data_IF_490895399002
#
_entry.id   IF_490895399002
#
_cell.length_a   1.000
_cell.length_b   1.000
_cell.length_c   1.000
_cell.angle_alpha   90.00
_cell.angle_beta   90.00
_cell.angle_gamma   90.00
#
_symmetry.space_group_name_H-M   'P 1'
#
loop_
_entity.id
_entity.type
_entity.pdbx_description
1 polymer ?
#
# COMPACT_ATOMS: atom_id res chain seq x y z
N UNK A 1 -1.54 31.77 25.40
CA UNK A 1 -1.15 30.92 24.19
C UNK A 1 -0.12 29.94 25.07
N UNK A 2 -0.55 28.45 25.35
CA UNK A 2 0.25 27.98 25.94
C UNK A 2 1.90 27.61 25.53
N UNK A 3 3.06 27.47 25.96
CA UNK A 3 4.29 27.36 26.15
C UNK A 3 4.25 25.92 25.44
N UNK A 4 3.50 24.89 24.54
CA UNK A 4 3.35 23.94 23.83
C UNK A 4 3.20 23.96 22.56
N UNK A 5 2.61 25.22 22.20
CA UNK A 5 1.86 26.29 20.68
C UNK A 5 3.14 26.75 20.47
N UNK A 6 4.29 27.39 21.11
CA UNK A 6 5.55 27.52 20.63
C UNK A 6 6.41 26.98 20.11
N UNK A 7 6.60 25.39 21.01
CA UNK A 7 6.76 24.85 20.84
C UNK A 7 6.77 23.70 19.51
N UNK A 8 5.56 23.71 19.32
CA UNK A 8 5.05 23.30 18.09
C UNK A 8 5.27 24.28 16.54
N UNK A 9 5.12 25.56 16.79
CA UNK A 9 6.12 26.79 16.10
C UNK A 9 7.42 26.57 15.49
N UNK A 10 7.82 26.43 16.59
CA UNK A 10 9.51 26.35 16.66
C UNK A 10 10.79 25.20 16.03
N UNK A 11 9.59 23.79 15.68
CA UNK A 11 10.29 23.12 15.23
C UNK A 11 10.89 22.19 15.94
N UNK A 12 10.77 22.62 17.21
CA UNK A 12 12.13 21.70 18.16
C UNK A 12 11.02 20.28 18.46
N UNK A 13 10.00 19.92 18.03
CA UNK A 13 9.46 18.31 18.23
C UNK A 13 10.99 17.45 17.61
N UNK A 14 12.11 17.01 18.65
CA UNK A 14 12.89 16.11 17.94
C UNK A 14 12.01 14.84 18.37
N UNK A 15 11.46 14.08 16.91
CA UNK A 15 11.32 13.17 16.91
C UNK A 15 12.31 12.27 17.00
N UNK A 16 13.16 11.42 17.78
CA UNK A 16 13.70 10.45 17.60
C UNK A 16 12.93 9.74 17.40
N UNK A 17 12.14 9.20 16.31
CA UNK A 17 12.78 8.12 15.95
C UNK A 17 13.67 7.32 15.75
N UNK A 18 13.58 5.95 16.24
CA UNK A 18 14.71 5.42 15.77
C UNK A 18 14.92 4.87 14.24
N UNK A 19 15.63 6.17 13.44
CA UNK A 19 15.68 6.09 12.31
C UNK A 19 16.82 4.95 11.31
N UNK A 20 17.01 3.89 12.32
CA UNK A 20 17.86 2.81 11.91
C UNK A 20 17.26 2.06 10.49
N UNK A 21 16.30 1.69 10.22
CA UNK A 21 16.02 1.06 9.19
C UNK A 21 14.65 1.66 8.16
N UNK A 22 14.67 2.75 7.67
CA UNK A 22 13.41 3.34 7.21
C UNK A 22 13.59 3.00 5.67
N UNK A 23 12.46 2.29 5.16
CA UNK A 23 12.25 1.64 4.01
C UNK A 23 10.96 1.97 3.48
N UNK A 24 11.28 2.72 2.14
CA UNK A 24 9.67 3.56 1.65
C UNK A 24 8.98 1.88 1.25
N UNK A 25 7.82 2.15 1.31
CA UNK A 25 6.72 1.17 0.53
C UNK A 25 7.14 0.35 -0.70
N UNK A 26 7.29 1.61 -1.59
CA UNK A 26 8.07 1.39 -3.13
C UNK A 26 8.75 0.66 -3.28
N UNK A 27 9.91 0.90 -2.22
CA UNK A 27 11.11 0.29 -2.35
C UNK A 27 11.16 -1.50 -1.81
N UNK A 28 9.93 -1.37 -0.74
CA UNK A 28 9.59 -2.93 -0.27
C UNK A 28 9.30 -3.70 -1.14
N UNK A 29 8.30 -3.39 -1.59
CA UNK A 29 7.59 -3.79 -3.03
C UNK A 29 8.62 -3.78 -4.21
N UNK A 30 9.45 -3.31 -4.59
CA UNK A 30 10.53 -3.70 -5.40
C UNK A 30 11.59 -4.87 -5.08
N UNK A 31 11.92 -4.42 -3.55
CA UNK A 31 12.67 -6.25 -3.40
C UNK A 31 12.32 -7.14 -3.31
N UNK A 32 10.75 -7.15 -3.10
CA UNK A 32 10.05 -8.61 -2.97
C UNK A 32 9.94 -8.92 -4.28
N UNK A 33 9.05 -8.05 -5.22
CA UNK A 33 8.65 -8.15 -6.30
C UNK A 33 10.00 -8.97 -7.28
N UNK A 34 11.37 -8.90 -7.36
CA UNK A 34 12.08 -10.23 -7.78
C UNK A 34 11.88 -11.66 -7.34
N UNK A 35 11.71 -11.40 -6.00
CA UNK A 35 11.21 -13.32 -5.15
C UNK A 35 10.32 -13.64 -5.49
N UNK A 36 9.28 -12.67 -5.66
CA UNK A 36 8.01 -13.23 -5.72
C UNK A 36 7.84 -14.12 -7.28
N UNK A 37 8.59 -13.25 -8.49
CA UNK A 37 8.56 -13.55 -9.84
C UNK A 37 9.52 -15.09 -9.65
N UNK A 38 10.50 -15.28 -9.01
CA UNK A 38 11.15 -16.69 -8.45
C UNK A 38 9.97 -17.69 -8.37
N UNK A 39 8.95 -17.14 -7.32
CA UNK A 39 8.28 -18.30 -7.03
C UNK A 39 7.16 -18.68 -7.77
N UNK A 40 6.65 -17.53 -8.64
CA UNK A 40 5.52 -17.33 -9.88
C UNK A 40 5.70 -17.19 -10.88
N UNK A 41 6.26 -18.30 -11.68
CA UNK A 41 6.38 -18.60 -13.14
C UNK A 41 5.30 -17.76 -14.23
N UNK A 42 4.34 -17.70 -13.59
CA UNK A 42 2.78 -16.79 -13.96
C UNK A 42 2.46 -15.66 -13.86
N UNK A 43 3.52 -14.99 -12.81
CA UNK A 43 3.19 -13.70 -12.63
C UNK A 43 3.69 -12.69 -13.73
N UNK A 44 2.92 -11.83 -13.89
CA UNK A 44 3.52 -10.50 -15.09
C UNK A 44 3.09 -9.29 -14.56
N UNK A 45 4.45 -8.56 -14.68
CA UNK A 45 4.15 -6.81 -14.35
C UNK A 45 3.79 -6.30 -15.30
N UNK A 46 2.58 -5.48 -15.21
CA UNK A 46 2.22 -4.24 -16.01
C UNK A 46 2.18 -3.05 -15.24
N UNK A 47 2.65 -2.06 -15.76
CA UNK A 47 2.70 -0.56 -16.21
C UNK A 47 2.28 1.20 -17.18
N UNK A 48 1.44 1.63 -16.16
CA UNK A 48 1.42 2.86 -17.39
C UNK A 48 2.19 3.67 -16.78
N UNK A 49 3.72 3.65 -17.57
CA UNK A 49 4.77 4.23 -17.67
C UNK A 49 5.23 4.60 -16.21
N UNK A 50 4.77 3.99 -15.00
CA UNK A 50 5.73 4.39 -13.78
C UNK A 50 6.47 3.49 -13.61
N UNK A 51 7.53 3.11 -14.08
CA UNK A 51 8.46 1.96 -13.60
C UNK A 51 9.33 2.69 -12.43
N UNK A 52 9.77 3.27 -13.11
CA UNK A 52 10.85 4.36 -11.80
C UNK A 52 9.86 4.38 -10.55
N UNK A 53 9.03 5.38 -10.93
CA UNK A 53 8.29 5.54 -9.65
C UNK A 53 7.89 4.06 -8.89
N UNK A 54 7.64 3.10 -9.30
CA UNK A 54 7.12 1.86 -8.65
C UNK A 54 8.08 1.18 -8.68
N UNK A 55 9.48 1.12 -8.46
CA UNK A 55 10.61 0.78 -7.99
C UNK A 55 10.91 -0.31 -8.93
N UNK A 56 10.04 -1.31 -10.06
CA UNK A 56 10.06 -2.46 -10.56
C UNK A 56 11.35 -3.05 -11.49
N UNK A 57 12.11 -1.74 -11.07
CA UNK A 57 13.27 -2.37 -12.36
C UNK A 57 14.17 -3.43 -12.28
N UNK A 58 14.61 -4.03 -10.56
CA UNK A 58 14.95 -5.36 -10.55
C UNK A 58 13.77 -6.66 -10.83
N UNK A 59 13.12 -6.24 -11.03
CA UNK A 59 12.23 -7.47 -11.59
C UNK A 59 11.86 -7.32 -13.15
N UNK A 60 12.10 -6.22 -13.81
CA UNK A 60 12.33 -6.09 -14.94
C UNK A 60 13.70 -6.35 -15.69
N UNK A 61 14.83 -5.97 -15.09
CA UNK A 61 15.82 -6.07 -15.02
C UNK A 61 16.40 -8.49 -15.38
N UNK A 62 15.32 -8.74 -14.42
CA UNK A 62 15.36 -10.19 -14.11
C UNK A 62 14.64 -11.40 -14.93
N UNK A 63 13.45 -10.35 -15.27
CA UNK A 63 12.38 -11.00 -16.17
C UNK A 63 11.99 -10.13 -17.28
N UNK A 64 12.62 -9.81 -18.47
CA UNK A 64 12.92 -8.55 -19.38
C UNK A 64 11.20 -9.07 -20.00
N UNK A 65 10.66 -10.38 -20.19
CA UNK A 65 9.80 -10.90 -21.01
C UNK A 65 8.56 -10.96 -19.72
N UNK A 66 8.75 -10.67 -18.60
CA UNK A 66 7.44 -11.05 -18.10
C UNK A 66 6.97 -9.60 -17.46
N UNK A 67 7.55 -8.70 -18.38
CA UNK A 67 7.46 -6.49 -17.66
C UNK A 67 6.45 -5.61 -18.83
N UNK A 68 5.40 -5.34 -19.11
CA UNK A 68 5.16 -4.86 -19.83
C UNK A 68 4.82 -3.55 -20.06
N UNK A 69 4.96 -2.55 -20.31
CA UNK A 69 4.90 -1.04 -19.84
C UNK A 69 3.82 -1.15 -21.17
N UNK A 70 2.26 -0.54 -20.74
CA UNK A 70 1.35 -0.21 -21.75
C UNK A 70 0.90 1.45 -22.05
N UNK A 71 1.97 2.37 -21.70
CA UNK A 71 1.84 4.03 -21.59
C UNK A 71 1.22 4.38 -20.58
N UNK A 72 1.14 5.50 -20.92
CA UNK A 72 -0.13 6.25 -19.56
C UNK A 72 -1.38 6.48 -20.29
N UNK A 73 -1.98 4.75 -20.07
CA UNK A 73 -3.23 4.29 -20.41
C UNK A 73 -4.08 3.19 -19.29
N UNK A 74 -3.96 4.02 -18.27
CA UNK A 74 -4.68 3.06 -17.16
C UNK A 74 -5.74 2.40 -16.89
N UNK A 75 -6.67 2.55 -18.14
CA UNK A 75 -7.84 1.91 -18.91
C UNK A 75 -7.35 1.12 -19.55
N UNK A 76 -6.43 1.02 -19.71
CA UNK A 76 -6.21 -0.54 -20.81
C UNK A 76 -5.40 -1.18 -20.15
N UNK A 77 -4.56 -0.63 -19.07
CA UNK A 77 -3.39 -1.58 -17.80
C UNK A 77 -4.45 -2.14 -17.48
N UNK A 78 -6.22 -2.22 -17.08
CA UNK A 78 -6.89 -2.76 -16.33
C UNK A 78 -7.46 -3.73 -17.15
N UNK A 79 -7.33 -3.28 -18.09
CA UNK A 79 -8.53 -4.07 -19.37
C UNK A 79 -7.17 -5.55 -19.45
N UNK A 80 -6.34 -5.37 -20.33
CA UNK A 80 -5.42 -6.02 -20.64
C UNK A 80 -5.01 -6.82 -19.11
N UNK A 81 -4.79 -6.36 -18.18
CA UNK A 81 -4.77 -7.36 -17.27
C UNK A 81 -5.69 -8.22 -16.77
N UNK A 82 -6.52 -7.57 -16.69
CA UNK A 82 -7.93 -8.85 -16.95
C UNK A 82 -8.11 -9.66 -18.17
N UNK A 83 -7.71 -9.84 -19.38
CA UNK A 83 -7.35 -10.48 -19.99
C UNK A 83 -6.17 -11.68 -19.99
N UNK A 84 -5.28 -11.25 -19.28
CA UNK A 84 -4.11 -12.12 -19.36
C UNK A 84 -4.71 -12.55 -18.01
N UNK A 85 -4.92 -12.67 -17.14
CA UNK A 85 -5.57 -13.18 -15.79
C UNK A 85 -6.74 -14.47 -16.47
N UNK A 86 -7.09 -13.52 -17.62
CA UNK A 86 -8.30 -14.69 -18.00
C UNK A 86 -7.52 -15.71 -18.66
N UNK A 87 -6.53 -15.70 -19.03
CA UNK A 87 -5.65 -16.64 -19.76
C UNK A 87 -4.76 -17.25 -18.72
N UNK A 88 -4.93 -17.31 -17.60
CA UNK A 88 -4.25 -18.38 -16.24
C UNK A 88 -3.20 -17.36 -15.67
N UNK A 89 -2.88 -16.35 -16.21
CA UNK A 89 -1.63 -15.35 -15.45
C UNK A 89 -2.24 -14.64 -14.23
N UNK A 90 -0.78 -14.35 -13.60
CA UNK A 90 -0.99 -13.27 -12.21
C UNK A 90 -0.99 -11.72 -12.68
N UNK A 91 -0.97 -11.55 -13.42
CA UNK A 91 -1.12 -9.74 -13.57
C UNK A 91 -0.81 -9.07 -12.39
N UNK A 92 -0.18 -8.05 -12.13
CA UNK A 92 0.75 -6.79 -10.91
C UNK A 92 0.45 -5.56 -12.08
N UNK A 93 -0.82 -4.93 -11.50
CA UNK A 93 -0.59 -3.82 -12.58
C UNK A 93 -0.45 -2.49 -11.58
N UNK A 94 0.27 -1.45 -11.78
CA UNK A 94 0.95 -1.05 -11.07
C UNK A 94 0.46 0.53 -11.77
N UNK A 95 -0.15 1.48 -10.79
CA UNK A 95 -0.45 3.14 -11.36
C UNK A 95 -0.37 3.66 -9.89
N UNK A 96 -0.23 4.85 -10.37
CA UNK A 96 -0.67 6.19 -9.27
C UNK A 96 -2.05 6.23 -8.98
N UNK A 97 -2.35 5.89 -7.10
CA UNK A 97 -3.55 5.61 -6.61
C UNK A 97 -4.56 6.18 -7.12
N UNK A 98 -4.96 7.55 -7.86
CA UNK A 98 -5.66 8.64 -8.07
C UNK A 98 -6.27 7.78 -9.58
N UNK A 99 -5.00 7.30 -10.25
CA UNK A 99 -5.09 6.98 -11.71
C UNK A 99 -5.48 5.08 -12.07
N UNK A 100 -5.15 4.48 -10.96
CA UNK A 100 -5.38 2.49 -10.72
C UNK A 100 -6.93 3.01 -10.34
N UNK A 101 -7.74 3.94 -9.93
CA UNK A 101 -9.03 3.75 -8.61
C UNK A 101 -9.89 4.66 -9.80
N UNK A 102 -9.63 6.00 -10.04
CA UNK A 102 -10.79 6.81 -10.53
C UNK A 102 -10.65 6.67 -12.06
N UNK A 103 -9.35 7.13 -12.85
CA UNK A 103 -9.47 7.04 -14.20
C UNK A 103 -10.06 5.88 -14.59
N UNK A 104 -9.64 4.50 -13.98
CA UNK A 104 -10.07 3.46 -14.98
C UNK A 104 -10.52 2.43 -13.85
N UNK A 105 -11.85 3.21 -13.17
CA UNK A 105 -12.89 2.81 -12.62
C UNK A 105 -13.80 1.64 -12.95
N UNK A 106 -14.27 2.12 -14.00
CA UNK A 106 -15.49 1.06 -15.30
C UNK A 106 -14.49 -0.49 -15.16
N UNK A 107 -13.00 -0.20 -15.93
CA UNK A 107 -12.36 -1.77 -16.20
C UNK A 107 -12.13 -2.44 -15.14
N UNK A 108 -11.89 -1.97 -13.61
CA UNK A 108 -11.37 -2.30 -12.18
C UNK A 108 -12.69 -3.10 -12.02
N UNK A 109 -14.08 -2.51 -12.04
CA UNK A 109 -14.99 -2.90 -11.85
C UNK A 109 -15.81 -3.94 -12.52
N UNK A 110 -15.74 -4.05 -13.87
CA UNK A 110 -16.48 -4.41 -15.10
C UNK A 110 -15.40 -5.71 -15.58
N UNK A 111 -14.23 -5.34 -15.60
CA UNK A 111 -13.26 -6.89 -16.31
C UNK A 111 -12.97 -7.28 -15.63
N UNK A 112 -12.33 -6.52 -14.60
CA UNK A 112 -11.61 -7.39 -12.91
C UNK A 112 -12.74 -8.09 -12.04
N UNK A 113 -12.93 -7.59 -11.13
CA UNK A 113 -14.15 -7.29 -10.07
C UNK A 113 -15.50 -8.30 -10.77
N UNK A 114 -15.95 -7.75 -11.39
CA UNK A 114 -17.20 -8.50 -12.01
C UNK A 114 -17.14 -10.17 -12.23
N UNK A 115 -15.59 -10.10 -12.88
CA UNK A 115 -15.03 -11.66 -13.50
C UNK A 115 -14.53 -11.86 -12.62
N UNK A 116 -14.42 -11.52 -11.24
CA UNK A 116 -13.42 -12.06 -10.08
C UNK A 116 -12.19 -12.48 -9.85
N UNK A 117 -11.35 -11.65 -11.15
CA UNK A 117 -9.62 -12.56 -11.90
C UNK A 117 -9.04 -11.91 -11.12
N UNK A 118 -7.76 -12.95 -10.73
CA UNK A 118 -6.65 -12.61 -9.51
C UNK A 118 -5.54 -11.39 -10.18
N UNK A 119 -6.06 -10.03 -10.51
CA UNK A 119 -5.24 -9.32 -10.37
C UNK A 119 -4.75 -8.59 -9.45
N UNK A 120 -4.24 -8.13 -9.42
CA UNK A 120 -3.56 -7.14 -7.96
C UNK A 120 -3.18 -5.64 -8.67
N UNK A 121 -3.65 -4.88 -8.04
CA UNK A 121 -3.55 -3.43 -8.22
C UNK A 121 -2.53 -3.06 -7.27
N UNK A 122 -1.79 -2.39 -7.71
CA UNK A 122 -0.74 -1.51 -6.92
C UNK A 122 -0.72 -0.30 -7.34
N UNK A 123 -1.49 0.52 -6.16
CA UNK A 123 -2.50 2.06 -6.24
C UNK A 123 -0.98 3.06 -5.71
N UNK A 124 -0.09 3.25 -6.24
CA UNK A 124 0.99 4.13 -5.64
C UNK A 124 0.53 5.50 -5.59
N UNK A 125 1.77 5.89 -4.49
CA UNK A 125 1.08 7.73 -3.56
C UNK A 125 0.12 8.18 -3.46
N UNK A 126 -0.40 7.15 -2.50
CA UNK A 126 -2.13 7.53 -2.05
C UNK A 126 -1.92 8.07 -1.09
N UNK A 127 -2.95 8.93 -1.01
CA UNK A 127 -3.31 9.94 0.03
C UNK A 127 -2.36 11.40 -0.19
N UNK A 128 -2.02 11.78 0.32
CA UNK A 128 -1.04 12.96 0.32
C UNK A 128 0.26 12.91 0.22
N UNK A 129 0.84 11.53 -0.06
CA UNK A 129 1.92 11.38 -0.24
C UNK A 129 2.35 11.97 -1.33
N UNK A 130 2.22 12.55 -2.36
CA UNK A 130 2.13 12.77 -3.44
C UNK A 130 2.30 14.16 -4.15
N UNK A 131 2.11 14.90 -2.71
CA UNK A 131 1.31 16.07 -2.43
C UNK A 131 1.99 17.38 -3.58
N UNK A 132 3.83 16.90 -4.06
CA UNK A 132 4.10 18.00 -4.67
C UNK A 132 3.90 17.86 -5.89
N UNK A 133 2.90 17.08 -6.55
CA UNK A 133 2.50 16.76 -7.96
C UNK A 133 0.95 17.52 -8.21
N UNK A 134 0.66 18.19 -7.17
CA UNK A 134 -0.86 18.97 -6.60
C UNK A 134 -1.87 18.06 -6.79
N UNK A 135 -3.41 18.32 -6.72
CA UNK A 135 -4.53 17.47 -6.28
C UNK A 135 -4.73 16.57 -7.49
N UNK A 136 -4.23 16.81 -8.33
CA UNK A 136 -4.89 15.29 -9.47
C UNK A 136 -3.57 14.22 -8.86
N UNK A 137 -2.68 14.02 -7.96
CA UNK A 137 -2.02 13.17 -7.94
C UNK A 137 -2.18 12.83 -6.27
N UNK A 138 -3.11 13.22 -5.62
CA UNK A 138 -3.66 13.01 -4.32
C UNK A 138 -5.16 12.01 -4.21
N UNK A 139 -4.05 10.66 -4.09
CA UNK A 139 -5.46 9.67 -4.11
C UNK A 139 -5.84 9.69 -2.70
N UNK A 140 -7.04 10.09 -3.00
CA UNK A 140 -8.50 10.43 -1.11
C UNK A 140 -8.92 9.42 -1.34
N UNK A 141 -10.03 9.45 -2.55
CA UNK A 141 -11.35 8.37 -3.04
C UNK A 141 -10.93 7.00 -3.31
N UNK A 142 -9.61 6.86 -3.62
CA UNK A 142 -8.93 5.34 -3.90
C UNK A 142 -9.83 4.29 -3.40
N UNK A 143 -9.47 4.21 -1.57
CA UNK A 143 -10.00 3.45 -0.99
C UNK A 143 -11.43 2.83 -0.92
N UNK A 144 -12.40 3.75 -0.69
CA UNK A 144 -13.49 4.07 -0.65
C UNK A 144 -13.71 3.21 -2.29
N UNK A 145 -13.78 3.78 -3.45
CA UNK A 145 -14.19 3.47 -4.83
C UNK A 145 -13.80 1.80 -4.99
N UNK A 146 -12.61 1.58 -4.16
CA UNK A 146 -12.06 -0.26 -4.06
C UNK A 146 -12.92 -0.66 -3.80
N UNK A 147 -13.47 -0.46 -1.96
CA UNK A 147 -14.46 -1.29 -1.27
C UNK A 147 -15.53 -1.42 -2.11
N UNK A 148 -15.96 -0.49 -2.98
CA UNK A 148 -17.47 -0.61 -3.33
C UNK A 148 -17.27 -1.37 -4.61
N UNK A 149 -16.47 -2.22 -4.90
CA UNK A 149 -16.21 -2.55 -5.94
C UNK A 149 -16.70 -4.29 -5.34
N UNK A 150 -17.29 -4.90 -5.98
CA UNK A 150 -17.58 -5.94 -5.78
C UNK A 150 -16.75 -7.00 -5.54
N UNK A 151 -16.36 -7.96 -4.88
CA UNK A 151 -15.13 -9.21 -5.03
C UNK A 151 -13.72 -8.71 -4.45
N UNK A 152 -13.73 -7.21 -3.99
CA UNK A 152 -12.18 -6.57 -4.49
C UNK A 152 -11.92 -6.65 -3.02
N UNK A 153 -10.69 -7.29 -2.78
CA UNK A 153 -10.02 -6.92 -1.23
C UNK A 153 -9.24 -5.90 -1.37
N UNK A 154 -9.11 -4.93 -0.30
CA UNK A 154 -8.23 -3.56 -0.36
C UNK A 154 -7.68 -3.90 1.08
N UNK A 155 -6.13 -3.72 0.29
CA UNK A 155 -5.45 -3.84 1.22
C UNK A 155 -4.22 -2.55 1.48
N UNK A 156 -3.94 -2.00 3.18
CA UNK A 156 -3.43 -0.71 3.01
C UNK A 156 -2.11 -1.25 4.25
N UNK A 157 -1.22 -1.49 3.82
CA UNK A 157 0.18 -2.24 4.38
C UNK A 157 0.36 -0.49 4.67
N UNK A 158 1.28 -0.62 6.14
CA UNK A 158 2.22 0.24 7.18
C UNK A 158 3.48 -0.23 7.07
N UNK A 159 3.75 -1.01 6.75
CA UNK A 159 5.15 -1.74 7.44
C UNK A 159 5.82 -2.24 5.85
N UNK A 160 7.36 -2.19 6.10
CA UNK A 160 7.42 -2.65 5.30
C UNK A 160 7.72 -3.98 5.23
N UNK A 161 7.89 -5.28 6.15
CA UNK A 161 7.49 -6.49 6.06
C UNK A 161 6.24 -6.86 6.21
N UNK A 162 5.34 -6.12 6.04
CA UNK A 162 3.97 -6.10 6.29
C UNK A 162 3.63 -6.11 4.60
N UNK A 163 4.48 -5.07 3.97
CA UNK A 163 3.78 -5.24 2.50
C UNK A 163 4.14 -6.47 1.57
N UNK A 164 5.52 -6.77 2.05
CA UNK A 164 6.52 -8.03 1.45
C UNK A 164 4.96 -9.19 1.74
N UNK A 165 4.92 -9.16 2.91
CA UNK A 165 3.94 -10.64 3.36
C UNK A 165 2.62 -10.39 2.46
N UNK A 166 2.02 -9.57 2.51
CA UNK A 166 0.83 -8.98 2.43
C UNK A 166 0.80 -9.24 0.67
N UNK A 167 1.68 -8.73 0.20
CA UNK A 167 1.84 -8.82 -1.59
C UNK A 167 2.11 -10.43 -1.60
N UNK A 168 2.98 -11.17 -1.10
CA UNK A 168 2.87 -12.80 -1.42
C UNK A 168 1.47 -13.28 -1.42
N UNK A 169 0.96 -12.56 -0.38
CA UNK A 169 -0.42 -13.54 0.60
C UNK A 169 -1.49 -13.10 -0.49
N UNK A 170 -1.85 -11.74 -1.25
CA UNK A 170 -2.38 -11.32 -2.37
C UNK A 170 -2.58 -12.31 -3.71
N UNK A 171 -0.62 -12.14 -4.06
CA UNK A 171 -0.76 -13.05 -4.83
C UNK A 171 -1.39 -14.85 -5.07
N UNK A 172 -1.20 -15.12 -3.63
CA UNK A 172 -2.25 -16.39 -3.58
C UNK A 172 -3.87 -16.41 -3.47
N UNK A 173 -4.36 -15.39 -3.37
CA UNK A 173 -5.77 -14.79 -3.28
C UNK A 173 -5.72 -15.42 -4.91
N UNK A 174 -6.91 -15.85 -4.87
CA UNK A 174 -7.75 -16.09 -6.67
C UNK A 174 -8.78 -14.81 -6.71
N UNK A 175 -8.48 -14.18 -6.46
CA UNK A 175 -9.49 -13.05 -6.55
C UNK A 175 -8.50 -11.15 -6.29
N UNK A 176 -9.07 -10.32 -7.02
CA UNK A 176 -9.00 -8.76 -7.10
C UNK A 176 -8.11 -8.73 -5.81
N UNK A 177 -7.18 -8.10 -6.14
CA UNK A 177 -6.62 -7.08 -4.83
C UNK A 177 -6.40 -5.52 -5.27
N UNK A 178 -6.79 -5.01 -4.72
CA UNK A 178 -6.07 -3.84 -4.40
C UNK A 178 -5.29 -3.15 -3.03
N UNK A 179 -3.70 -3.01 -3.32
CA UNK A 179 -2.66 -2.61 -2.32
C UNK A 179 -2.73 -0.92 -2.36
N UNK A 180 -3.30 -0.39 -1.41
CA UNK A 180 -2.69 1.14 -1.47
C UNK A 180 -1.53 1.65 -1.03
N UNK A 181 -0.46 2.46 -1.58
CA UNK A 181 0.59 2.11 -1.04
C UNK A 181 0.95 3.91 -1.25
N UNK A 182 1.54 4.62 0.14
CA UNK A 182 1.92 5.68 0.46
C UNK A 182 3.98 5.60 -0.19
N UNK A 183 3.94 6.90 -0.40
CA UNK A 183 5.53 7.21 -0.90
C UNK A 183 6.69 7.37 0.18
N UNK A 184 6.09 7.89 1.80
CA UNK A 184 6.94 7.79 2.61
C UNK A 184 7.42 6.56 2.86
N UNK A 185 8.83 7.04 3.54
CA UNK A 185 9.41 5.84 4.51
C UNK A 185 8.87 5.16 5.96
N UNK A 186 9.29 4.66 6.17
CA UNK A 186 8.54 3.82 7.40
C UNK A 186 9.41 3.37 7.73
N UNK A 187 9.74 2.74 9.56
CA UNK A 187 10.28 2.06 10.36
C UNK A 187 9.76 0.67 10.24
N UNK A 188 10.26 -0.11 10.88
CA UNK A 188 8.85 -1.60 10.96
C UNK A 188 8.31 -1.74 12.12
N UNK A 189 7.52 -2.02 12.25
CA UNK A 189 6.39 -1.84 13.73
C UNK A 189 6.47 -3.04 14.08
N UNK A 190 6.57 -4.21 12.94
CA UNK A 190 6.55 -5.85 13.82
C UNK A 190 7.59 -6.61 13.52
N UNK A 191 7.90 -7.44 13.97
CA UNK A 191 9.00 -8.00 13.57
C UNK A 191 9.04 -8.66 11.90
N UNK A 192 10.14 -9.14 11.76
CA UNK A 192 10.37 -9.69 10.26
C UNK A 192 9.43 -11.44 9.58
N UNK A 193 9.67 -11.77 10.92
CA UNK A 193 8.98 -13.24 11.11
C UNK A 193 7.41 -12.99 11.52
N UNK A 194 6.72 -11.96 11.55
CA UNK A 194 5.38 -11.82 12.03
C UNK A 194 3.94 -12.08 11.02
N UNK A 195 3.26 -12.98 11.38
CA UNK A 195 1.94 -13.75 10.60
C UNK A 195 1.29 -12.42 10.38
N UNK A 196 0.56 -12.96 8.91
CA UNK A 196 -0.70 -11.25 8.69
C UNK A 196 -1.47 -12.60 7.94
N UNK A 197 -2.44 -12.15 7.93
CA UNK A 197 -3.50 -12.75 7.74
C UNK A 197 -4.83 -12.04 7.29
N UNK A 198 -4.96 -11.91 5.62
CA UNK A 198 -5.78 -11.34 5.47
C UNK A 198 -7.17 -10.97 5.44
N UNK A 199 -8.13 -9.99 6.24
CA UNK A 199 -9.09 -9.86 6.98
C UNK A 199 -8.86 -10.00 8.42
N UNK A 200 -7.78 -9.50 9.20
CA UNK A 200 -7.90 -9.90 10.63
C UNK A 200 -6.71 -8.74 10.99
N UNK A 201 -6.92 -7.67 11.74
CA UNK A 201 -6.50 -6.52 12.16
C UNK A 201 -5.16 -6.92 13.00
N UNK A 202 -3.95 -6.19 13.38
CA UNK A 202 -2.90 -6.27 14.17
C UNK A 202 -3.01 -5.17 15.31
N UNK A 203 -2.56 -5.60 16.34
CA UNK A 203 -2.55 -5.19 17.40
C UNK A 203 -1.20 -4.74 18.34
N UNK A 204 -0.68 -3.44 17.46
CA UNK A 204 0.77 -3.29 17.87
C UNK A 204 1.00 -2.42 19.34
N UNK A 205 -0.26 -2.62 20.14
CA UNK A 205 -0.23 -1.23 20.97
C UNK A 205 -1.71 -1.69 21.46
N UNK A 206 -1.83 -2.64 23.10
CA UNK A 206 -2.74 -2.53 23.74
C UNK A 206 -3.20 -1.57 24.42
N UNK A 207 -4.36 -1.62 24.79
CA UNK A 207 -5.06 -0.48 25.61
C UNK A 207 -6.18 -0.09 26.53
N UNK A 208 -6.86 0.00 27.44
CA UNK A 208 -8.28 -0.05 28.09
C UNK A 208 -8.84 1.50 27.90
N UNK A 209 -8.00 2.35 27.41
CA UNK A 209 -8.86 3.53 27.67
C UNK A 209 -9.73 4.03 26.61
N UNK A 210 -8.81 3.23 25.34
CA UNK A 210 -9.65 3.78 24.56
C UNK A 210 -8.55 3.38 22.88
N UNK A 211 -9.08 3.59 21.86
CA UNK A 211 -8.57 3.05 20.90
C UNK A 211 -8.75 4.23 19.49
N UNK A 212 -7.37 3.76 18.79
CA UNK A 212 -7.05 4.19 17.47
C UNK A 212 -7.16 3.08 16.62
N UNK A 213 -7.98 3.23 15.53
CA UNK A 213 -8.37 2.70 14.20
C UNK A 213 -8.02 2.85 13.35
N UNK A 214 -7.00 2.72 12.56
CA UNK A 214 -5.90 2.97 11.28
C UNK A 214 -5.87 2.27 10.37
N UNK A 215 -4.47 2.93 9.22
CA UNK A 215 -4.27 1.36 8.28
C UNK A 215 -3.33 2.44 7.50
N UNK A 216 -2.47 1.57 6.68
CA UNK A 216 -1.02 2.62 6.45
C UNK A 216 0.19 2.93 7.63
N UNK A 217 0.32 3.84 6.56
CA UNK A 217 1.72 4.79 7.16
C UNK A 217 0.66 5.40 8.87
N UNK A 218 -0.39 5.81 8.73
CA UNK A 218 -0.99 6.23 9.80
C UNK A 218 -1.18 5.36 11.32
N UNK A 219 -0.44 4.35 11.40
CA UNK A 219 -0.37 3.08 11.89
C UNK A 219 0.86 3.97 13.19
N UNK A 220 1.78 4.58 12.23
CA UNK A 220 2.96 5.10 12.59
C UNK A 220 2.72 6.45 13.67
N UNK A 221 1.71 7.22 13.05
CA UNK A 221 1.25 8.63 13.89
C UNK A 221 0.14 8.10 14.96
N UNK A 222 -0.43 6.92 15.08
CA UNK A 222 -1.57 6.61 16.25
C UNK A 222 -0.42 5.50 17.11
N UNK A 223 0.56 5.36 17.01
CA UNK A 223 1.21 4.48 17.97
C UNK A 223 2.42 6.08 18.71
N UNK A 224 2.74 6.62 17.79
CA UNK A 224 3.20 8.21 18.42
C UNK A 224 2.45 8.64 19.04
N UNK A 225 0.78 9.17 18.77
CA UNK A 225 -0.17 9.58 19.66
C UNK A 225 -0.14 8.82 20.94
N UNK A 226 -0.91 7.60 20.98
CA UNK A 226 -0.76 7.05 22.26
C UNK A 226 0.18 7.10 23.13
N UNK A 227 1.46 6.83 22.58
CA UNK A 227 2.56 7.13 23.26
C UNK A 227 2.75 8.13 24.29
N UNK A 228 2.55 9.58 23.75
CA UNK A 228 2.44 11.05 24.28
C UNK A 228 1.01 11.05 25.09
N UNK A 229 -0.07 10.35 25.05
CA UNK A 229 -1.30 10.63 25.68
C UNK A 229 -1.19 9.72 27.01
N UNK A 230 -0.10 8.32 27.11
CA UNK A 230 0.50 7.73 28.07
C UNK A 230 1.27 9.22 28.67
N UNK A 231 2.72 9.40 28.24
CA UNK A 231 3.12 9.98 28.86
C UNK A 231 2.80 11.44 29.52
N UNK A 232 1.61 11.49 29.04
CA UNK A 232 1.39 13.33 29.65
C UNK A 232 -0.32 13.30 30.46
N UNK A 233 -0.98 11.84 30.15
CA UNK A 233 -2.05 11.76 30.75
C UNK A 233 -2.57 10.60 31.49
N UNK A 234 -0.83 9.61 31.72
CA UNK A 234 -1.14 8.51 32.47
C UNK A 234 -2.68 7.58 31.42
N UNK A 235 -2.64 7.52 30.75
CA UNK A 235 -3.79 6.41 29.61
C UNK A 235 -3.02 6.11 28.56
N UNK A 236 -3.95 5.08 28.57
CA UNK A 236 -3.47 3.55 28.20
C UNK A 236 -4.46 3.51 26.43
N UNK A 237 -3.74 4.15 25.45
CA UNK A 237 -4.81 3.99 23.91
C UNK A 237 -4.31 2.62 23.30
N UNK A 238 -5.28 1.79 23.24
CA UNK A 238 -4.86 0.51 21.98
C UNK A 238 -4.53 0.96 20.91
N UNK A 239 -3.96 0.76 19.73
CA UNK A 239 -4.01 0.86 18.26
C UNK A 239 -4.31 -0.42 17.59
N UNK A 240 -5.23 -0.11 16.42
CA UNK A 240 -5.47 -1.32 15.84
C UNK A 240 -5.15 -0.98 14.19
N UNK A 241 -4.63 -1.88 13.83
CA UNK A 241 -3.98 -1.75 11.97
C UNK A 241 -4.77 -2.38 11.36
N UNK A 242 -5.60 -2.00 10.74
CA UNK A 242 -6.64 -2.57 9.97
C UNK A 242 -6.27 -3.23 8.43
#
# INVERSE_FOLDING_TARGET
MSDAQDKLLQGEMNMTLNMTFMTSARDAVGKCLAELGDKHDDMLVLTADVDTSSRIQAFKEKYPDRCYNVGIAEQNLMSVSAGLAHEGFRPLAFAFAPFASMRCYEQVRTDICYSKLPVVIIGNGAGYSNGASGCTHCGLEDSALMVACDNMTVLEPGDPFQIAKLLEAAMDLNAPVYIRLGREAASSLYPEDAKYEIGKAMIPREGDDGAFICSGIMVHFAMEAAKRIHDELGKEIRVVDM
#
